data_IF_105934661226
#
_entry.id   IF_105934661226
#
_cell.length_a   1.000
_cell.length_b   1.000
_cell.length_c   1.000
_cell.angle_alpha   90.00
_cell.angle_beta   90.00
_cell.angle_gamma   90.00
#
_symmetry.space_group_name_H-M   'P 1'
#
loop_
_entity.id
_entity.type
_entity.pdbx_description
1 polymer ?
2 non-polymer ?
3 water ?
#
# COMPACT_ATOMS: atom_id res chain seq x y z
N UNK A 24 -4.70 -24.31 -15.13
CA UNK A 24 -5.42 -24.09 -16.38
C UNK A 24 -4.93 -22.85 -17.10
N UNK A 25 -3.76 -22.40 -16.67
CA UNK A 25 -3.12 -21.21 -17.18
C UNK A 25 -2.09 -21.61 -18.23
N UNK A 26 -1.77 -20.66 -19.12
CA UNK A 26 -0.65 -20.91 -20.01
C UNK A 26 0.64 -20.95 -19.18
N UNK A 27 1.69 -21.50 -19.78
CA UNK A 27 2.94 -21.62 -19.05
C UNK A 27 3.57 -20.26 -18.80
N UNK A 28 3.45 -19.34 -19.75
CA UNK A 28 3.86 -17.97 -19.48
C UNK A 28 3.09 -17.41 -18.28
N UNK A 29 1.79 -17.74 -18.21
CA UNK A 29 0.97 -17.24 -17.11
C UNK A 29 1.37 -17.85 -15.77
N UNK A 30 1.71 -19.15 -15.75
CA UNK A 30 2.19 -19.76 -14.50
C UNK A 30 3.57 -19.24 -14.14
N UNK A 31 4.44 -19.09 -15.13
CA UNK A 31 5.74 -18.48 -14.87
C UNK A 31 5.57 -17.11 -14.21
N UNK A 32 4.62 -16.31 -14.74
CA UNK A 32 4.48 -14.93 -14.30
C UNK A 32 3.94 -14.83 -12.86
N UNK A 33 2.97 -15.69 -12.48
CA UNK A 33 2.53 -15.75 -11.09
C UNK A 33 3.69 -16.19 -10.18
N UNK A 34 4.42 -17.22 -10.62
CA UNK A 34 5.54 -17.72 -9.83
C UNK A 34 6.55 -16.61 -9.56
N UNK A 35 6.81 -15.76 -10.56
CA UNK A 35 7.79 -14.69 -10.35
C UNK A 35 7.26 -13.62 -9.41
N UNK A 36 5.96 -13.31 -9.49
CA UNK A 36 5.42 -12.30 -8.60
C UNK A 36 5.37 -12.82 -7.16
N UNK A 37 4.98 -14.09 -6.99
CA UNK A 37 4.95 -14.73 -5.66
C UNK A 37 6.35 -14.79 -5.07
N UNK A 38 7.33 -15.14 -5.89
CA UNK A 38 8.71 -15.15 -5.43
C UNK A 38 9.15 -13.76 -4.98
N UNK A 39 8.86 -12.75 -5.80
CA UNK A 39 9.23 -11.38 -5.43
C UNK A 39 8.52 -10.95 -4.15
N UNK A 40 7.24 -11.32 -4.00
CA UNK A 40 6.51 -11.00 -2.79
C UNK A 40 7.10 -11.71 -1.57
N UNK A 41 7.42 -13.00 -1.72
CA UNK A 41 8.06 -13.74 -0.63
C UNK A 41 9.36 -13.08 -0.21
N UNK A 42 10.17 -12.61 -1.17
CA UNK A 42 11.49 -12.12 -0.83
C UNK A 42 11.49 -10.70 -0.26
N UNK A 43 10.41 -9.94 -0.42
CA UNK A 43 10.48 -8.52 -0.09
C UNK A 43 9.39 -8.04 0.85
N UNK A 44 8.48 -8.92 1.28
CA UNK A 44 7.39 -8.53 2.16
C UNK A 44 7.63 -9.18 3.52
N UNK A 45 8.07 -8.36 4.49
CA UNK A 45 8.31 -8.78 5.87
C UNK A 45 6.98 -8.87 6.59
N UNK A 46 6.32 -10.03 6.49
CA UNK A 46 4.98 -10.17 7.04
C UNK A 46 4.97 -10.01 8.56
N UNK A 47 6.06 -10.41 9.23
CA UNK A 47 6.18 -10.27 10.66
C UNK A 47 6.84 -8.96 11.08
N UNK A 48 7.23 -8.12 10.12
CA UNK A 48 7.80 -6.80 10.42
C UNK A 48 9.02 -6.88 11.35
N UNK A 49 9.67 -8.04 11.40
CA UNK A 49 10.82 -8.22 12.29
C UNK A 49 11.86 -7.13 12.15
N UNK A 50 12.06 -6.60 10.95
CA UNK A 50 13.17 -5.69 10.72
C UNK A 50 12.73 -4.22 10.71
N UNK A 51 11.48 -3.94 11.05
CA UNK A 51 11.06 -2.58 11.33
C UNK A 51 11.53 -2.23 12.74
N UNK A 52 12.64 -1.51 12.85
CA UNK A 52 13.22 -1.15 14.14
C UNK A 52 13.71 0.30 14.09
N UNK A 53 14.12 0.83 15.25
CA UNK A 53 14.64 2.20 15.35
C UNK A 53 13.63 3.25 14.90
N UNK A 54 12.34 3.00 15.11
CA UNK A 54 11.31 3.95 14.72
C UNK A 54 11.00 4.92 15.86
N UNK A 55 10.43 6.05 15.49
CA UNK A 55 10.05 7.03 16.48
C UNK A 55 8.67 6.70 17.05
N UNK A 56 8.39 7.25 18.24
CA UNK A 56 7.18 7.04 19.03
C UNK A 56 6.73 8.36 19.64
N UNK A 57 5.41 8.54 19.85
CA UNK A 57 4.91 9.75 20.52
C UNK A 57 5.59 10.02 21.85
N UNK A 58 5.63 11.30 22.24
CA UNK A 58 6.32 11.74 23.45
C UNK A 58 5.75 11.24 24.77
N UNK A 59 6.28 11.73 25.89
CA UNK A 59 5.79 11.34 27.22
C UNK A 59 5.80 12.51 28.19
N UNK A 80 -6.03 27.52 6.78
CA UNK A 80 -5.65 26.22 6.20
C UNK A 80 -5.87 25.09 7.20
N UNK A 81 -5.41 25.30 8.44
CA UNK A 81 -5.44 24.27 9.48
C UNK A 81 -6.85 23.70 9.71
N UNK A 82 -7.89 24.41 9.28
CA UNK A 82 -9.23 23.81 9.32
C UNK A 82 -9.32 22.59 8.41
N UNK A 83 -8.68 22.67 7.23
CA UNK A 83 -8.61 21.50 6.35
C UNK A 83 -7.74 20.41 6.96
N UNK A 84 -6.67 20.80 7.66
CA UNK A 84 -5.73 19.82 8.21
C UNK A 84 -6.37 19.04 9.35
N UNK A 85 -7.09 19.72 10.25
CA UNK A 85 -7.83 19.01 11.29
C UNK A 85 -8.86 18.06 10.67
N UNK A 86 -9.47 18.46 9.54
CA UNK A 86 -10.37 17.57 8.83
C UNK A 86 -9.62 16.47 8.08
N UNK A 87 -8.36 16.70 7.72
CA UNK A 87 -7.58 15.67 7.03
C UNK A 87 -7.12 14.58 8.00
N UNK A 88 -6.57 14.98 9.16
CA UNK A 88 -6.10 14.02 10.15
C UNK A 88 -7.25 13.40 10.97
N UNK A 92 -8.05 9.12 17.06
CA UNK A 92 -7.22 8.65 15.96
C UNK A 92 -6.89 7.16 16.10
N UNK A 93 -5.64 6.82 15.87
CA UNK A 93 -5.20 5.44 15.89
C UNK A 93 -4.57 5.17 17.25
N UNK A 94 -4.92 4.04 17.86
CA UNK A 94 -4.21 3.61 19.05
C UNK A 94 -3.19 2.55 18.65
N UNK A 95 -2.13 2.45 19.43
CA UNK A 95 -0.97 1.68 19.04
C UNK A 95 -0.52 0.80 20.20
N UNK A 96 -0.02 -0.37 19.86
CA UNK A 96 0.42 -1.33 20.86
C UNK A 96 1.72 -1.96 20.40
N UNK A 97 2.67 -2.12 21.34
CA UNK A 97 3.97 -2.74 21.06
C UNK A 97 4.19 -3.90 21.99
N UNK A 98 4.21 -5.11 21.44
CA UNK A 98 4.60 -6.27 22.23
C UNK A 98 6.12 -6.33 22.24
N UNK A 99 6.68 -6.52 23.41
CA UNK A 99 8.10 -6.70 23.50
C UNK A 99 8.50 -8.16 23.43
N UNK A 100 9.78 -8.39 23.08
CA UNK A 100 10.29 -9.74 22.99
C UNK A 100 10.19 -10.49 24.31
N UNK A 101 10.16 -9.75 25.44
CA UNK A 101 10.10 -10.35 26.77
C UNK A 101 8.70 -10.68 27.24
N UNK A 102 7.66 -10.29 26.50
CA UNK A 102 6.30 -10.47 26.93
C UNK A 102 5.62 -9.20 27.42
N UNK A 103 6.38 -8.13 27.64
CA UNK A 103 5.80 -6.85 28.03
C UNK A 103 4.96 -6.26 26.91
N UNK A 104 4.09 -5.32 27.28
CA UNK A 104 3.26 -4.59 26.33
C UNK A 104 3.22 -3.13 26.71
N UNK A 105 3.42 -2.26 25.72
CA UNK A 105 3.18 -0.84 25.80
C UNK A 105 1.95 -0.54 24.95
N UNK A 106 1.04 0.28 25.48
CA UNK A 106 -0.17 0.68 24.77
C UNK A 106 -0.27 2.18 24.74
N UNK A 107 -0.60 2.73 23.57
CA UNK A 107 -0.69 4.16 23.38
C UNK A 107 -2.14 4.52 23.07
N UNK A 108 -2.75 5.36 23.91
CA UNK A 108 -4.03 5.95 23.57
C UNK A 108 -3.84 7.41 23.17
N UNK A 109 -4.26 7.81 21.98
CA UNK A 109 -3.97 9.16 21.48
C UNK A 109 -4.73 10.21 22.25
N UNK A 110 -4.34 11.47 22.13
CA UNK A 110 -5.05 12.56 22.81
C UNK A 110 -6.35 12.95 22.11
N UNK A 111 -7.19 13.64 22.87
CA UNK A 111 -8.33 14.35 22.29
C UNK A 111 -7.86 15.53 21.44
N UNK A 112 -8.59 15.79 20.36
CA UNK A 112 -8.35 17.02 19.60
C UNK A 112 -8.67 18.22 20.49
N UNK A 113 -7.70 19.14 20.58
CA UNK A 113 -7.84 20.36 21.35
C UNK A 113 -7.21 21.52 20.58
N UNK A 114 -7.47 21.58 19.27
CA UNK A 114 -7.05 22.69 18.42
C UNK A 114 -5.56 22.98 18.36
N UNK A 115 -4.71 21.96 18.46
CA UNK A 115 -3.28 22.19 18.51
C UNK A 115 -2.41 21.07 18.00
N UNK A 116 -1.10 21.16 18.31
CA UNK A 116 -0.04 20.33 17.74
C UNK A 116 -0.07 18.87 18.23
N UNK A 117 -1.16 18.46 18.87
CA UNK A 117 -1.28 17.09 19.36
C UNK A 117 -1.79 16.12 18.31
N UNK A 118 -2.48 16.61 17.27
CA UNK A 118 -2.91 15.75 16.17
C UNK A 118 -1.77 15.26 15.31
N UNK A 119 -0.60 15.87 15.41
CA UNK A 119 0.56 15.47 14.64
C UNK A 119 1.46 14.48 15.36
N UNK A 120 1.16 14.13 16.61
CA UNK A 120 2.18 13.44 17.41
C UNK A 120 2.49 12.04 16.88
N UNK A 121 1.56 11.43 16.15
CA UNK A 121 1.78 10.07 15.70
C UNK A 121 2.47 10.06 14.32
N UNK A 122 2.54 11.23 13.65
CA UNK A 122 3.06 11.31 12.28
C UNK A 122 4.50 10.86 12.14
N UNK A 123 5.45 11.25 13.00
CA UNK A 123 6.80 10.72 12.83
C UNK A 123 6.81 9.21 12.80
N UNK A 124 6.02 8.57 13.68
CA UNK A 124 6.01 7.11 13.71
C UNK A 124 5.41 6.53 12.42
N UNK A 125 4.31 7.10 11.94
CA UNK A 125 3.74 6.64 10.68
C UNK A 125 4.69 6.86 9.54
N UNK A 126 5.46 7.96 9.60
CA UNK A 126 6.43 8.21 8.54
C UNK A 126 7.48 7.10 8.50
N UNK A 127 7.92 6.62 9.67
CA UNK A 127 8.90 5.54 9.72
C UNK A 127 8.30 4.21 9.27
N UNK A 128 7.06 3.92 9.65
CA UNK A 128 6.39 2.73 9.14
C UNK A 128 6.23 2.79 7.62
N UNK A 129 5.75 3.92 7.11
CA UNK A 129 5.53 4.06 5.68
C UNK A 129 6.82 3.88 4.91
N UNK A 130 7.89 4.54 5.35
CA UNK A 130 9.21 4.37 4.73
C UNK A 130 9.65 2.91 4.72
N UNK A 131 9.42 2.21 5.84
CA UNK A 131 9.73 0.78 5.87
C UNK A 131 8.95 0.03 4.80
N UNK A 132 7.65 0.31 4.68
CA UNK A 132 6.86 -0.35 3.64
C UNK A 132 7.35 0.02 2.23
N UNK A 133 7.74 1.28 2.03
CA UNK A 133 8.10 1.71 0.68
C UNK A 133 9.37 1.00 0.22
N UNK A 134 10.35 0.87 1.11
CA UNK A 134 11.51 0.02 0.87
C UNK A 134 11.10 -1.38 0.43
N UNK A 135 10.13 -1.99 1.13
CA UNK A 135 9.66 -3.28 0.66
C UNK A 135 9.10 -3.20 -0.75
N UNK A 136 8.23 -2.21 -0.97
CA UNK A 136 7.60 -1.99 -2.27
C UNK A 136 8.68 -1.87 -3.36
N UNK A 137 9.64 -0.96 -3.14
CA UNK A 137 10.70 -0.73 -4.14
C UNK A 137 11.47 -2.02 -4.41
N UNK A 138 11.85 -2.74 -3.35
CA UNK A 138 12.53 -4.02 -3.54
C UNK A 138 11.68 -4.99 -4.35
N UNK A 139 10.38 -5.05 -4.05
CA UNK A 139 9.50 -5.95 -4.80
C UNK A 139 9.57 -5.66 -6.30
N UNK A 140 9.45 -4.38 -6.69
CA UNK A 140 9.53 -4.00 -8.09
C UNK A 140 10.87 -4.38 -8.70
N UNK A 141 11.97 -4.05 -8.00
CA UNK A 141 13.31 -4.30 -8.56
C UNK A 141 13.58 -5.79 -8.79
N UNK A 142 12.87 -6.68 -8.10
CA UNK A 142 13.07 -8.11 -8.29
C UNK A 142 12.41 -8.61 -9.58
N UNK A 143 11.35 -7.94 -10.04
CA UNK A 143 10.52 -8.44 -11.14
C UNK A 143 11.16 -8.10 -12.48
N UNK A 144 11.40 -9.13 -13.29
CA UNK A 144 12.07 -8.98 -14.58
C UNK A 144 11.39 -7.94 -15.48
N UNK A 145 10.06 -8.05 -15.65
CA UNK A 145 9.33 -7.10 -16.50
C UNK A 145 9.49 -5.66 -16.02
N UNK A 146 9.63 -5.45 -14.71
CA UNK A 146 9.88 -4.09 -14.23
C UNK A 146 11.31 -3.65 -14.50
N UNK A 147 12.24 -4.56 -14.33
CA UNK A 147 13.64 -4.24 -14.46
C UNK A 147 14.10 -4.17 -15.92
N UNK A 148 13.33 -4.73 -16.86
CA UNK A 148 13.56 -4.53 -18.29
C UNK A 148 13.11 -3.17 -18.78
N UNK A 149 12.62 -2.30 -17.91
CA UNK A 149 12.19 -0.99 -18.40
C UNK A 149 13.33 0.02 -18.26
N UNK A 150 13.31 1.09 -19.05
CA UNK A 150 14.22 2.20 -18.78
C UNK A 150 14.03 2.76 -17.39
N UNK A 151 15.13 3.27 -16.83
CA UNK A 151 15.16 3.59 -15.40
C UNK A 151 14.31 4.80 -15.08
N UNK A 152 14.22 5.77 -16.00
CA UNK A 152 13.31 6.88 -15.80
C UNK A 152 11.89 6.38 -15.54
N UNK A 153 11.48 5.34 -16.29
CA UNK A 153 10.11 4.84 -16.20
C UNK A 153 9.89 4.03 -14.93
N UNK A 154 10.89 3.22 -14.57
CA UNK A 154 10.91 2.52 -13.29
C UNK A 154 10.61 3.49 -12.15
N UNK A 155 11.44 4.53 -12.04
CA UNK A 155 11.23 5.57 -11.05
C UNK A 155 9.84 6.16 -11.16
N UNK A 156 9.41 6.50 -12.39
CA UNK A 156 8.08 7.11 -12.54
C UNK A 156 6.98 6.16 -12.06
N UNK A 157 7.09 4.87 -12.42
CA UNK A 157 6.10 3.88 -12.00
C UNK A 157 6.08 3.73 -10.47
N UNK A 158 7.28 3.60 -9.86
CA UNK A 158 7.39 3.53 -8.40
C UNK A 158 6.83 4.77 -7.72
N UNK A 159 7.15 5.96 -8.24
CA UNK A 159 6.55 7.20 -7.73
C UNK A 159 5.03 7.19 -7.86
N UNK A 160 4.50 6.57 -8.93
CA UNK A 160 3.07 6.61 -9.13
C UNK A 160 2.27 5.61 -8.30
N UNK A 161 2.85 4.45 -7.98
CA UNK A 161 2.07 3.37 -7.37
C UNK A 161 2.44 3.05 -5.92
N UNK A 162 3.51 3.65 -5.37
CA UNK A 162 4.01 3.20 -4.08
C UNK A 162 2.90 3.17 -3.02
N UNK A 163 2.13 4.25 -2.92
CA UNK A 163 1.01 4.27 -1.99
C UNK A 163 0.06 3.09 -2.22
N UNK A 164 -0.30 2.84 -3.48
CA UNK A 164 -1.29 1.80 -3.76
C UNK A 164 -0.77 0.43 -3.35
N UNK A 165 0.50 0.13 -3.66
CA UNK A 165 1.10 -1.13 -3.29
C UNK A 165 1.27 -1.23 -1.78
N UNK A 166 1.45 -0.09 -1.12
CA UNK A 166 1.52 -0.11 0.33
C UNK A 166 0.18 -0.47 0.93
N UNK A 167 -0.91 0.10 0.39
CA UNK A 167 -2.23 -0.21 0.90
C UNK A 167 -2.58 -1.68 0.66
N UNK A 168 -2.21 -2.19 -0.52
CA UNK A 168 -2.53 -3.58 -0.86
C UNK A 168 -1.82 -4.55 0.08
N UNK A 169 -0.57 -4.25 0.42
CA UNK A 169 0.13 -5.10 1.38
C UNK A 169 -0.50 -4.98 2.76
N UNK A 170 -0.80 -3.75 3.18
CA UNK A 170 -1.43 -3.53 4.48
C UNK A 170 -2.76 -4.25 4.59
N UNK A 171 -3.52 -4.36 3.48
CA UNK A 171 -4.81 -5.05 3.54
C UNK A 171 -4.66 -6.48 4.07
N UNK A 172 -3.57 -7.16 3.69
CA UNK A 172 -3.34 -8.54 4.10
C UNK A 172 -3.02 -8.70 5.58
N UNK A 173 -2.69 -7.63 6.30
CA UNK A 173 -2.52 -7.69 7.74
C UNK A 173 -3.66 -6.98 8.46
N UNK A 174 -4.68 -6.54 7.71
CA UNK A 174 -5.85 -5.90 8.31
C UNK A 174 -6.79 -6.94 8.92
N UNK A 175 -7.03 -6.85 10.22
CA UNK A 175 -8.08 -7.66 10.84
C UNK A 175 -9.37 -6.88 10.72
N UNK A 176 -10.27 -7.31 9.84
CA UNK A 176 -11.52 -6.58 9.67
C UNK A 176 -12.47 -6.82 10.83
N UNK A 177 -12.25 -7.87 11.62
CA UNK A 177 -13.15 -8.13 12.75
C UNK A 177 -12.83 -7.26 13.95
N UNK A 178 -11.58 -6.81 14.11
CA UNK A 178 -11.23 -5.92 15.20
C UNK A 178 -10.82 -4.52 14.74
N UNK A 179 -10.89 -4.23 13.44
CA UNK A 179 -10.44 -2.94 12.91
C UNK A 179 -8.98 -2.63 13.18
N UNK A 180 -8.11 -3.65 13.13
CA UNK A 180 -6.73 -3.55 13.58
C UNK A 180 -5.75 -3.97 12.48
N UNK A 181 -4.68 -3.20 12.30
CA UNK A 181 -3.60 -3.61 11.42
C UNK A 181 -2.55 -4.32 12.28
N UNK A 182 -2.37 -5.60 12.02
CA UNK A 182 -1.57 -6.48 12.87
C UNK A 182 -0.22 -6.67 12.21
N UNK A 183 0.76 -5.86 12.62
CA UNK A 183 2.09 -5.83 12.01
C UNK A 183 3.11 -6.41 12.98
N UNK A 184 3.05 -7.72 13.16
CA UNK A 184 4.07 -8.35 14.00
C UNK A 184 3.93 -7.92 15.45
N UNK A 185 5.02 -7.39 16.01
CA UNK A 185 5.00 -6.91 17.39
C UNK A 185 4.10 -5.67 17.55
N UNK A 186 3.87 -4.94 16.46
CA UNK A 186 3.05 -3.72 16.46
C UNK A 186 1.60 -4.02 16.07
N UNK A 187 0.67 -3.26 16.65
CA UNK A 187 -0.74 -3.30 16.29
C UNK A 187 -1.26 -1.89 16.28
N UNK A 188 -2.03 -1.55 15.25
CA UNK A 188 -2.68 -0.25 15.16
C UNK A 188 -4.17 -0.48 15.07
N UNK A 189 -4.90 0.06 16.04
CA UNK A 189 -6.32 -0.17 16.15
C UNK A 189 -7.04 1.15 16.02
N UNK A 190 -8.24 1.11 15.46
CA UNK A 190 -9.03 2.31 15.22
C UNK A 190 -9.95 2.58 16.41
N UNK A 191 -9.88 3.80 16.93
CA UNK A 191 -10.68 4.19 18.08
C UNK A 191 -12.02 4.74 17.62
N UNK A 200 -17.76 6.39 10.49
CA UNK A 200 -16.92 5.20 10.59
C UNK A 200 -16.33 4.83 9.23
N UNK A 201 -17.12 4.17 8.38
CA UNK A 201 -16.70 3.83 7.03
C UNK A 201 -16.99 4.93 6.02
N UNK A 202 -17.21 6.17 6.47
CA UNK A 202 -17.32 7.27 5.52
C UNK A 202 -15.97 7.61 4.90
N UNK A 203 -14.89 7.19 5.52
CA UNK A 203 -13.57 7.44 4.97
C UNK A 203 -13.31 6.49 3.80
N UNK A 204 -12.97 6.99 2.61
CA UNK A 204 -12.91 6.08 1.44
C UNK A 204 -11.77 5.09 1.48
N UNK A 205 -10.60 5.46 2.04
CA UNK A 205 -9.55 4.46 2.22
C UNK A 205 -10.01 3.33 3.14
N UNK A 206 -10.82 3.64 4.13
CA UNK A 206 -11.13 2.62 5.13
C UNK A 206 -12.24 1.72 4.64
N UNK A 207 -13.19 2.27 3.88
CA UNK A 207 -14.17 1.45 3.18
C UNK A 207 -13.49 0.52 2.19
N UNK A 208 -12.41 0.98 1.55
CA UNK A 208 -11.67 0.13 0.63
C UNK A 208 -11.08 -1.08 1.33
N UNK A 209 -10.50 -0.88 2.51
CA UNK A 209 -9.86 -1.99 3.22
C UNK A 209 -10.88 -3.02 3.65
N UNK A 210 -12.04 -2.58 4.15
CA UNK A 210 -13.08 -3.52 4.55
C UNK A 210 -13.63 -4.29 3.35
N UNK A 211 -13.82 -3.61 2.23
CA UNK A 211 -14.40 -4.27 1.07
C UNK A 211 -13.40 -5.18 0.37
N UNK A 212 -12.13 -4.79 0.28
CA UNK A 212 -11.12 -5.70 -0.27
C UNK A 212 -10.99 -6.96 0.61
N UNK A 213 -10.90 -6.78 1.92
CA UNK A 213 -10.83 -7.93 2.82
C UNK A 213 -12.05 -8.85 2.68
N UNK A 214 -13.24 -8.31 2.37
CA UNK A 214 -14.40 -9.18 2.26
C UNK A 214 -14.32 -10.15 1.08
N UNK A 215 -13.48 -9.87 0.07
CA UNK A 215 -13.40 -10.75 -1.08
C UNK A 215 -12.60 -12.02 -0.82
N UNK A 216 -11.95 -12.12 0.34
CA UNK A 216 -11.16 -13.30 0.73
C UNK A 216 -10.27 -13.78 -0.43
N UNK A 217 -9.34 -12.90 -0.83
CA UNK A 217 -8.46 -13.18 -1.96
C UNK A 217 -7.26 -14.04 -1.56
N UNK A 218 -6.76 -14.77 -2.57
CA UNK A 218 -5.51 -15.52 -2.48
C UNK A 218 -4.30 -14.58 -2.50
N UNK A 219 -3.19 -15.08 -1.96
CA UNK A 219 -1.92 -14.38 -2.08
C UNK A 219 -1.60 -14.08 -3.53
N UNK A 220 -1.90 -15.03 -4.43
CA UNK A 220 -1.63 -14.82 -5.86
C UNK A 220 -2.46 -13.67 -6.42
N UNK A 221 -3.70 -13.52 -5.98
CA UNK A 221 -4.52 -12.42 -6.49
C UNK A 221 -4.02 -11.07 -5.98
N UNK A 222 -3.59 -11.02 -4.70
CA UNK A 222 -2.98 -9.81 -4.15
C UNK A 222 -1.75 -9.39 -4.96
N UNK A 223 -0.88 -10.35 -5.28
CA UNK A 223 0.35 -9.97 -5.97
C UNK A 223 0.05 -9.57 -7.42
N UNK A 224 -0.99 -10.17 -8.04
CA UNK A 224 -1.41 -9.73 -9.37
C UNK A 224 -2.00 -8.33 -9.31
N UNK A 225 -2.78 -8.03 -8.27
CA UNK A 225 -3.28 -6.67 -8.07
C UNK A 225 -2.13 -5.69 -7.91
N UNK A 226 -1.09 -6.10 -7.18
CA UNK A 226 0.10 -5.26 -7.02
C UNK A 226 0.77 -4.98 -8.37
N UNK A 227 0.91 -6.03 -9.20
CA UNK A 227 1.55 -5.88 -10.50
C UNK A 227 0.75 -4.96 -11.41
N UNK A 228 -0.57 -5.15 -11.47
CA UNK A 228 -1.40 -4.31 -12.31
C UNK A 228 -1.26 -2.85 -11.88
N UNK A 229 -1.26 -2.57 -10.57
CA UNK A 229 -1.11 -1.20 -10.10
C UNK A 229 0.27 -0.64 -10.46
N UNK A 230 1.30 -1.48 -10.30
CA UNK A 230 2.67 -1.06 -10.59
C UNK A 230 2.85 -0.71 -12.06
N UNK A 231 2.34 -1.56 -12.95
CA UNK A 231 2.52 -1.34 -14.39
C UNK A 231 1.33 -0.59 -14.99
N UNK A 232 1.11 0.63 -14.52
CA UNK A 232 -0.02 1.43 -14.97
C UNK A 232 0.44 2.47 -15.98
N UNK A 233 0.13 2.31 -17.27
CA UNK A 233 0.68 3.24 -18.27
C UNK A 233 0.20 4.68 -18.10
N UNK A 234 -0.72 4.95 -17.18
CA UNK A 234 -1.41 6.22 -17.11
C UNK A 234 -0.79 7.16 -16.07
N UNK A 235 0.51 7.08 -15.85
CA UNK A 235 1.10 7.83 -14.76
C UNK A 235 2.12 8.87 -15.24
N UNK A 236 2.32 9.95 -14.48
CA UNK A 236 3.21 11.03 -14.91
C UNK A 236 4.64 10.56 -15.18
N UNK A 237 5.13 10.89 -16.38
CA UNK A 237 6.53 10.68 -16.72
C UNK A 237 6.88 9.33 -17.27
N UNK A 238 5.88 8.50 -17.57
CA UNK A 238 6.15 7.19 -18.18
C UNK A 238 6.42 7.42 -19.66
N UNK A 239 7.56 6.95 -20.14
CA UNK A 239 7.86 7.12 -21.55
C UNK A 239 7.43 5.92 -22.38
N UNK A 240 7.72 4.70 -21.93
CA UNK A 240 7.33 3.48 -22.63
C UNK A 240 5.87 3.14 -22.38
N UNK A 241 5.01 4.11 -22.72
CA UNK A 241 3.58 4.00 -22.44
C UNK A 241 3.00 2.68 -22.93
N UNK A 242 3.27 2.32 -24.19
CA UNK A 242 2.67 1.13 -24.78
C UNK A 242 3.30 -0.16 -24.24
N UNK A 243 4.61 -0.15 -23.98
CA UNK A 243 5.23 -1.32 -23.36
C UNK A 243 4.54 -1.64 -22.05
N UNK A 244 4.43 -0.64 -21.17
CA UNK A 244 3.82 -0.83 -19.85
C UNK A 244 2.36 -1.23 -19.99
N UNK A 245 1.65 -0.63 -20.95
CA UNK A 245 0.25 -1.00 -21.15
C UNK A 245 0.10 -2.47 -21.55
N UNK A 246 0.97 -2.95 -22.43
CA UNK A 246 0.90 -4.36 -22.81
C UNK A 246 1.26 -5.26 -21.64
N UNK A 247 2.28 -4.89 -20.85
CA UNK A 247 2.62 -5.62 -19.62
C UNK A 247 1.42 -5.66 -18.67
N UNK A 248 0.82 -4.51 -18.39
CA UNK A 248 -0.40 -4.48 -17.58
C UNK A 248 -1.45 -5.44 -18.11
N UNK A 249 -1.73 -5.37 -19.42
CA UNK A 249 -2.72 -6.27 -20.01
C UNK A 249 -2.42 -7.73 -19.69
N UNK A 250 -1.15 -8.15 -19.75
CA UNK A 250 -0.86 -9.55 -19.43
C UNK A 250 -1.07 -9.87 -17.95
N UNK A 251 -0.74 -8.92 -17.06
CA UNK A 251 -1.03 -9.17 -15.64
C UNK A 251 -2.53 -9.30 -15.41
N UNK A 252 -3.33 -8.41 -16.02
CA UNK A 252 -4.78 -8.50 -15.83
C UNK A 252 -5.35 -9.79 -16.42
N UNK A 253 -4.94 -10.16 -17.64
CA UNK A 253 -5.45 -11.40 -18.23
C UNK A 253 -5.05 -12.62 -17.39
N UNK A 254 -3.81 -12.66 -16.90
CA UNK A 254 -3.42 -13.72 -15.96
C UNK A 254 -4.34 -13.75 -14.74
N UNK A 255 -4.77 -12.58 -14.25
CA UNK A 255 -5.62 -12.56 -13.07
C UNK A 255 -6.99 -13.16 -13.39
N UNK A 256 -7.63 -12.65 -14.43
CA UNK A 256 -8.87 -13.20 -14.95
C UNK A 256 -8.78 -14.71 -15.21
N UNK A 257 -7.72 -15.16 -15.87
CA UNK A 257 -7.56 -16.61 -16.06
C UNK A 257 -7.38 -17.35 -14.74
N UNK A 258 -6.56 -16.82 -13.81
CA UNK A 258 -6.40 -17.45 -12.50
C UNK A 258 -7.73 -17.59 -11.78
N UNK A 259 -8.56 -16.54 -11.79
CA UNK A 259 -9.87 -16.64 -11.14
C UNK A 259 -10.74 -17.69 -11.83
N UNK A 260 -10.79 -17.63 -13.17
CA UNK A 260 -11.51 -18.62 -13.97
C UNK A 260 -11.16 -20.05 -13.56
N UNK A 261 -9.86 -20.33 -13.37
CA UNK A 261 -9.44 -21.71 -13.13
C UNK A 261 -9.70 -22.17 -11.71
N UNK A 262 -9.47 -21.32 -10.71
CA UNK A 262 -9.51 -21.75 -9.30
C UNK A 262 -10.69 -21.17 -8.54
N UNK A 263 -11.62 -20.49 -9.21
CA UNK A 263 -12.75 -19.84 -8.55
C UNK A 263 -14.06 -20.15 -9.27
N UNK A 264 -14.53 -21.39 -9.17
CA UNK A 264 -15.74 -21.80 -9.90
C UNK A 264 -17.04 -21.51 -9.17
N UNK A 265 -17.00 -21.10 -7.91
CA UNK A 265 -18.19 -21.01 -7.10
C UNK A 265 -19.04 -19.81 -7.52
N UNK A 266 -20.36 -19.84 -7.27
CA UNK A 266 -21.21 -18.71 -7.72
C UNK A 266 -20.88 -17.41 -7.04
N UNK A 267 -20.25 -17.47 -5.86
CA UNK A 267 -19.92 -16.27 -5.11
C UNK A 267 -18.79 -15.50 -5.74
N UNK A 268 -18.00 -16.16 -6.57
CA UNK A 268 -16.87 -15.53 -7.23
C UNK A 268 -17.20 -15.13 -8.67
N UNK A 269 -18.48 -15.19 -9.03
CA UNK A 269 -18.92 -14.62 -10.30
C UNK A 269 -18.61 -13.14 -10.25
N UNK A 270 -18.06 -12.62 -11.36
CA UNK A 270 -17.70 -11.22 -11.50
C UNK A 270 -16.55 -10.78 -10.58
N UNK A 271 -15.79 -11.72 -10.00
CA UNK A 271 -14.75 -11.32 -9.05
C UNK A 271 -13.61 -10.56 -9.74
N UNK A 272 -13.20 -11.02 -10.93
CA UNK A 272 -12.21 -10.26 -11.69
C UNK A 272 -12.64 -8.80 -11.86
N UNK A 273 -13.90 -8.58 -12.23
CA UNK A 273 -14.37 -7.22 -12.48
C UNK A 273 -14.49 -6.43 -11.19
N UNK A 274 -14.83 -7.10 -10.08
CA UNK A 274 -14.83 -6.41 -8.79
C UNK A 274 -13.43 -5.95 -8.42
N UNK A 275 -12.43 -6.81 -8.63
CA UNK A 275 -11.04 -6.45 -8.34
C UNK A 275 -10.60 -5.27 -9.22
N UNK A 276 -10.91 -5.33 -10.51
CA UNK A 276 -10.47 -4.26 -11.39
C UNK A 276 -11.12 -2.92 -11.03
N UNK A 277 -12.37 -2.94 -10.55
CA UNK A 277 -12.98 -1.70 -10.13
C UNK A 277 -12.39 -1.20 -8.81
N UNK A 278 -11.96 -2.10 -7.93
CA UNK A 278 -11.31 -1.62 -6.71
C UNK A 278 -9.94 -1.05 -7.01
N UNK A 279 -9.21 -1.64 -7.98
CA UNK A 279 -7.95 -1.05 -8.41
C UNK A 279 -8.17 0.36 -8.92
N UNK A 280 -9.30 0.58 -9.59
CA UNK A 280 -9.61 1.91 -10.09
C UNK A 280 -9.96 2.87 -8.96
N UNK A 281 -10.78 2.43 -8.00
CA UNK A 281 -11.04 3.28 -6.85
C UNK A 281 -9.75 3.62 -6.14
N UNK A 282 -8.89 2.61 -5.96
CA UNK A 282 -7.65 2.81 -5.21
C UNK A 282 -6.78 3.88 -5.86
N UNK A 283 -6.89 4.03 -7.18
CA UNK A 283 -6.14 5.06 -7.87
C UNK A 283 -6.64 6.45 -7.51
N UNK A 284 -7.96 6.64 -7.50
CA UNK A 284 -8.47 7.96 -7.14
C UNK A 284 -8.16 8.28 -5.69
N UNK A 285 -8.28 7.26 -4.83
CA UNK A 285 -7.92 7.45 -3.42
C UNK A 285 -6.45 7.83 -3.28
N UNK A 286 -5.58 7.19 -4.07
CA UNK A 286 -4.14 7.53 -4.08
C UNK A 286 -3.94 9.02 -4.35
N UNK A 287 -4.53 9.53 -5.46
CA UNK A 287 -4.46 10.95 -5.78
C UNK A 287 -4.94 11.81 -4.62
N UNK A 288 -6.07 11.44 -4.01
CA UNK A 288 -6.59 12.24 -2.91
C UNK A 288 -5.63 12.22 -1.73
N UNK A 289 -5.10 11.04 -1.36
CA UNK A 289 -4.21 10.99 -0.19
C UNK A 289 -2.86 11.63 -0.46
N UNK A 290 -2.38 11.59 -1.71
CA UNK A 290 -1.22 12.37 -2.07
C UNK A 290 -1.40 13.84 -1.67
N UNK A 291 -2.60 14.39 -1.91
CA UNK A 291 -2.88 15.79 -1.60
C UNK A 291 -3.07 16.04 -0.10
N UNK A 292 -3.72 15.12 0.64
CA UNK A 292 -3.72 15.26 2.11
C UNK A 292 -2.30 15.36 2.64
N UNK A 293 -1.42 14.47 2.17
CA UNK A 293 -0.05 14.45 2.65
C UNK A 293 0.64 15.77 2.36
N UNK A 294 0.48 16.27 1.13
CA UNK A 294 1.16 17.52 0.77
C UNK A 294 0.65 18.67 1.61
N UNK A 295 -0.67 18.70 1.88
CA UNK A 295 -1.23 19.75 2.71
C UNK A 295 -0.64 19.73 4.12
N UNK A 296 -0.69 18.56 4.77
CA UNK A 296 -0.11 18.44 6.11
C UNK A 296 1.38 18.67 6.09
N UNK A 297 2.08 18.21 5.04
CA UNK A 297 3.52 18.44 4.95
C UNK A 297 3.84 19.93 4.86
N UNK A 298 2.94 20.69 4.22
CA UNK A 298 3.18 22.12 4.05
C UNK A 298 3.17 22.85 5.40
N UNK A 299 2.35 22.43 6.36
CA UNK A 299 2.25 23.18 7.61
C UNK A 299 2.97 22.51 8.76
N UNK A 300 3.19 21.20 8.70
CA UNK A 300 3.89 20.49 9.76
C UNK A 300 4.74 19.43 9.08
N UNK A 301 5.96 19.80 8.66
CA UNK A 301 6.85 18.86 7.99
C UNK A 301 7.04 17.56 8.77
N UNK A 302 7.04 16.44 8.02
CA UNK A 302 7.13 15.12 8.65
C UNK A 302 7.66 14.06 7.69
N UNK A 303 7.54 14.26 6.38
CA UNK A 303 7.92 13.23 5.41
C UNK A 303 9.42 12.93 5.44
N UNK A 304 9.75 11.64 5.47
CA UNK A 304 11.15 11.22 5.43
C UNK A 304 11.73 11.48 4.04
N UNK A 305 13.06 11.45 3.92
CA UNK A 305 13.65 11.61 2.58
C UNK A 305 13.08 10.67 1.53
N UNK A 306 12.76 9.41 1.89
CA UNK A 306 12.19 8.49 0.91
C UNK A 306 10.76 8.91 0.54
N UNK A 307 9.97 9.33 1.53
CA UNK A 307 8.65 9.86 1.21
C UNK A 307 8.74 11.08 0.31
N UNK A 308 9.71 11.97 0.57
CA UNK A 308 9.87 13.15 -0.26
C UNK A 308 10.13 12.78 -1.71
N UNK A 309 11.09 11.88 -1.92
CA UNK A 309 11.42 11.44 -3.28
C UNK A 309 10.21 10.79 -3.97
N UNK A 310 9.46 9.95 -3.23
CA UNK A 310 8.31 9.28 -3.83
C UNK A 310 7.17 10.24 -4.11
N UNK A 311 7.07 11.33 -3.35
CA UNK A 311 5.90 12.19 -3.45
C UNK A 311 6.19 13.52 -4.11
N UNK A 312 7.34 13.69 -4.75
CA UNK A 312 7.60 14.90 -5.51
C UNK A 312 8.30 16.02 -4.76
N UNK A 313 8.36 15.98 -3.42
CA UNK A 313 9.01 17.07 -2.67
C UNK A 313 10.48 17.16 -3.02
N UNK A 314 10.94 18.36 -3.36
CA UNK A 314 12.30 18.57 -3.89
C UNK A 314 13.32 18.98 -2.85
N UNK A 315 12.90 19.55 -1.72
CA UNK A 315 13.80 20.10 -0.74
C UNK A 315 14.11 21.58 -0.89
N UNK A 316 13.45 22.28 -1.82
CA UNK A 316 13.71 23.67 -2.14
C UNK A 316 12.40 24.44 -2.06
N UNK A 317 12.37 25.54 -1.29
CA UNK A 317 11.13 26.25 -0.98
C UNK A 317 10.63 27.09 -2.14
#
# INVERSE_FOLDING_TARGET
MKKGHHHHHHGSERTGTQPLGVQGLTEEQRMMIRELMDAQMKTFDTTFSHFKNFRLPGVLSSGCELPESLQAPSREEAAKWSQVRKDLCSLKVSLQLRGEDGSVWNYKPPADSGGKEIFSLLPHMADMSTYMFKGIISFAKVISYFRDLPIEDQISLLKGAAFELCQLRFNTVFNAETGTWECGRLSYCLEDTAGGFQQLLLEPMLKFHYMLKKLQLHEEEYVLMQAISLFSPDRPGVLQHRVVDQLQEQFAITLKSYIECNRPQPAHRFLFLKIMAMLTELRSINAQHTQRLLRIQDIHPFATPLMQELFGITGSLVPR
#
